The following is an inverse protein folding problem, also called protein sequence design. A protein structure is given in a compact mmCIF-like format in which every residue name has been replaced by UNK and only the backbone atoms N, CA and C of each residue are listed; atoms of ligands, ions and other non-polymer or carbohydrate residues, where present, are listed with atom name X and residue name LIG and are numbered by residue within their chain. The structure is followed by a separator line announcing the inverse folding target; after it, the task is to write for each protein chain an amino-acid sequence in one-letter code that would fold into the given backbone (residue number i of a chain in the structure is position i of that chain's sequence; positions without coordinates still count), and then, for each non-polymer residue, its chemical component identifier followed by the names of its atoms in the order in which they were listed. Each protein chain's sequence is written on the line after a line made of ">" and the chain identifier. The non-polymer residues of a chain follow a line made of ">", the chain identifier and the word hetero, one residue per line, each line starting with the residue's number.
data_IF_815039845529
#
_entry.id   IF_815039845529
#
_cell.length_a   1.000
_cell.length_b   1.000
_cell.length_c   1.000
_cell.angle_alpha   90.00
_cell.angle_beta   90.00
_cell.angle_gamma   90.00
#
_symmetry.space_group_name_H-M   'P 1'
#
loop_
_entity.id
_entity.type
_entity.pdbx_description
1 polymer ?
#
# COMPACT_ATOMS: atom_id res chain seq x y z
N UNK A 1 22.25 29.47 -34.86
CA UNK A 1 22.47 27.76 -34.84
C UNK A 1 21.22 27.33 -33.12
N UNK A 2 20.09 26.31 -33.55
CA UNK A 2 19.09 26.17 -32.92
C UNK A 2 19.57 24.53 -32.15
N UNK A 3 19.67 24.79 -30.63
CA UNK A 3 19.59 23.51 -30.44
C UNK A 3 18.50 22.64 -30.12
N UNK A 4 18.32 21.47 -30.98
CA UNK A 4 17.31 20.43 -30.63
C UNK A 4 16.85 19.93 -29.60
N UNK A 5 15.76 20.43 -28.65
CA UNK A 5 14.87 19.67 -27.49
C UNK A 5 14.22 18.55 -28.04
N UNK A 6 15.04 17.38 -28.24
CA UNK A 6 14.30 16.35 -28.62
C UNK A 6 15.44 15.06 -27.50
N UNK A 7 15.27 14.97 -26.35
CA UNK A 7 14.89 13.73 -25.56
C UNK A 7 14.63 14.30 -23.99
N UNK A 8 13.83 14.13 -23.89
CA UNK A 8 13.25 14.44 -22.35
C UNK A 8 11.64 13.31 -22.46
N UNK A 9 11.61 11.98 -21.96
CA UNK A 9 10.92 11.22 -22.23
C UNK A 9 10.58 11.62 -20.72
N UNK A 10 9.26 11.55 -20.04
CA UNK A 10 8.55 11.90 -18.66
C UNK A 10 8.15 10.38 -18.67
N UNK A 11 8.73 9.07 -18.03
CA UNK A 11 8.29 8.28 -17.45
C UNK A 11 8.19 8.26 -16.10
N UNK A 12 6.82 8.65 -15.89
CA UNK A 12 6.16 8.44 -14.19
C UNK A 12 4.69 8.48 -14.22
N UNK A 13 4.22 7.58 -14.74
CA UNK A 13 2.68 7.46 -14.19
C UNK A 13 2.58 6.56 -13.28
N UNK A 14 2.79 6.90 -11.84
CA UNK A 14 2.36 6.26 -10.76
C UNK A 14 0.77 6.30 -10.35
N UNK A 15 0.34 5.55 -11.33
CA UNK A 15 -1.13 5.32 -10.93
C UNK A 15 -1.49 5.09 -9.30
N UNK A 16 -1.75 6.10 -8.63
CA UNK A 16 -2.72 6.30 -7.56
C UNK A 16 -3.92 5.88 -8.05
N UNK A 17 -4.72 5.00 -7.95
CA UNK A 17 -5.94 4.86 -8.22
C UNK A 17 -6.60 4.96 -7.09
N UNK A 18 -7.33 6.34 -7.01
CA UNK A 18 -7.90 6.96 -5.76
C UNK A 18 -9.41 6.70 -6.92
N UNK A 19 -10.32 6.20 -6.53
CA UNK A 19 -11.75 5.90 -7.01
C UNK A 19 -12.47 7.05 -6.98
N UNK A 20 -12.09 8.19 -7.52
CA UNK A 20 -12.91 9.65 -7.67
C UNK A 20 -12.88 9.59 -8.84
N UNK A 21 -14.21 9.07 -9.81
CA UNK A 21 -14.62 10.07 -10.68
C UNK A 21 -14.39 10.63 -11.96
N UNK A 22 -12.59 10.12 -12.41
CA UNK A 22 -12.42 10.84 -13.18
C UNK A 22 -12.20 10.10 -14.31
N UNK A 23 -12.83 10.35 -15.48
CA UNK A 23 -12.53 9.63 -17.35
C UNK A 23 -11.26 9.35 -17.23
N UNK A 24 -10.97 7.75 -17.27
CA UNK A 24 -10.09 7.20 -17.53
C UNK A 24 -8.92 7.63 -18.74
N UNK A 25 -7.94 8.00 -18.89
CA UNK A 25 -7.37 8.97 -19.72
C UNK A 25 -6.71 8.39 -20.73
N UNK A 26 -7.02 6.75 -21.25
CA UNK A 26 -6.43 6.39 -22.28
C UNK A 26 -7.21 4.57 -22.40
N UNK A 27 -7.28 4.24 -23.87
CA UNK A 27 -7.36 2.90 -23.89
C UNK A 27 -7.18 1.84 -23.28
N UNK A 28 -6.18 1.71 -23.31
CA UNK A 28 -4.94 1.37 -22.52
C UNK A 28 -5.75 1.36 -20.88
N UNK A 29 -5.26 2.54 -20.48
CA UNK A 29 -6.32 2.39 -18.95
C UNK A 29 -7.38 1.73 -18.61
N UNK A 30 -8.31 2.07 -19.57
CA UNK A 30 -9.78 1.48 -19.60
C UNK A 30 -9.84 0.01 -20.04
N UNK A 31 -8.54 -0.71 -20.42
CA UNK A 31 -8.69 -2.16 -20.84
C UNK A 31 -8.06 -2.79 -19.62
N UNK A 32 -7.39 -2.19 -18.92
CA UNK A 32 -6.56 -2.45 -17.74
C UNK A 32 -7.42 -2.36 -16.59
N UNK A 33 -8.22 -1.28 -16.77
CA UNK A 33 -8.92 -1.38 -15.53
C UNK A 33 -10.17 -2.43 -15.40
N UNK A 34 -10.62 -2.72 -16.43
CA UNK A 34 -11.79 -3.58 -17.06
C UNK A 34 -11.78 -5.14 -16.63
N UNK A 35 -10.37 -5.27 -17.17
CA UNK A 35 -9.31 -6.39 -16.72
C UNK A 35 -9.45 -6.26 -15.38
N UNK A 36 -9.04 -5.86 -14.51
CA UNK A 36 -8.80 -5.66 -13.00
C UNK A 36 -9.96 -5.74 -12.60
N UNK A 37 -11.21 -5.09 -12.58
CA UNK A 37 -12.59 -4.70 -11.74
C UNK A 37 -13.49 -6.03 -11.67
N UNK A 38 -12.79 -7.17 -12.29
CA UNK A 38 -12.91 -8.58 -12.19
C UNK A 38 -11.89 -9.36 -10.60
N UNK A 39 -12.52 -9.10 -9.68
CA UNK A 39 -11.82 -9.68 -8.61
C UNK A 39 -10.90 -10.76 -8.75
N UNK A 40 -9.79 -10.65 -8.56
CA UNK A 40 -9.02 -12.19 -9.19
C UNK A 40 -8.96 -13.16 -8.47
N UNK A 41 -8.84 -12.87 -7.19
CA UNK A 41 -8.97 -13.57 -5.69
C UNK A 41 -9.99 -13.68 -4.67
N UNK A 42 -10.23 -12.68 -4.05
CA UNK A 42 -11.34 -11.81 -3.13
C UNK A 42 -12.30 -10.61 -3.66
N UNK A 43 -13.43 -11.12 -3.21
CA UNK A 43 -14.55 -9.84 -3.84
C UNK A 43 -13.84 -8.85 -2.59
N UNK A 44 -13.72 -7.31 -3.19
CA UNK A 44 -13.70 -6.50 -2.15
C UNK A 44 -14.87 -5.97 -1.58
N UNK A 45 -16.60 -6.35 -2.29
CA UNK A 45 -17.96 -6.36 -1.63
C UNK A 45 -17.62 -6.77 -0.44
N UNK A 46 -16.86 -8.15 -0.14
CA UNK A 46 -16.61 -8.43 1.07
C UNK A 46 -16.41 -7.30 2.48
N UNK A 47 -15.65 -6.29 1.88
CA UNK A 47 -15.09 -5.88 3.34
C UNK A 47 -15.84 -4.26 3.35
N UNK A 48 -17.13 -4.11 2.57
CA UNK A 48 -17.71 -3.04 2.93
C UNK A 48 -18.37 -3.30 3.72
N UNK A 49 -19.11 -4.80 4.82
CA UNK A 49 -19.80 -4.92 6.07
C UNK A 49 -18.58 -5.63 6.93
N UNK A 50 -17.97 -6.07 6.17
CA UNK A 50 -16.75 -6.96 7.38
C UNK A 50 -16.96 -6.14 8.85
N UNK A 51 -16.48 -7.03 9.37
CA UNK A 51 -16.32 -6.77 10.99
C UNK A 51 -14.98 -5.86 10.84
N UNK A 52 -14.85 -5.13 11.12
CA UNK A 52 -13.45 -4.20 11.14
C UNK A 52 -13.65 -3.15 12.53
N UNK A 53 -12.21 -2.86 13.34
CA UNK A 53 -12.03 -2.04 14.38
C UNK A 53 -12.62 -0.59 13.90
N UNK A 54 -13.15 0.04 14.57
CA UNK A 54 -13.09 1.57 14.32
C UNK A 54 -11.75 2.57 14.51
N UNK A 55 -11.69 3.53 13.98
CA UNK A 55 -10.51 4.42 14.45
C UNK A 55 -10.88 4.61 15.62
N UNK A 56 -9.91 5.64 16.32
CA UNK A 56 -9.90 6.05 17.46
C UNK A 56 -11.32 7.25 17.65
N UNK A 57 -11.45 7.39 18.15
CA UNK A 57 -12.72 8.76 18.20
C UNK A 57 -12.26 10.44 18.07
N UNK A 58 -12.61 10.77 17.50
CA UNK A 58 -12.47 12.46 17.55
C UNK A 58 -12.29 12.84 18.84
N UNK A 59 -11.56 13.59 19.14
CA UNK A 59 -11.45 14.51 20.72
C UNK A 59 -10.76 13.01 21.22
N UNK A 60 -10.66 11.58 21.57
CA UNK A 60 -10.50 10.48 22.34
C UNK A 60 -9.38 11.12 23.24
N UNK A 61 -9.08 10.28 24.43
CA UNK A 61 -7.37 10.29 24.54
C UNK A 61 -6.33 9.51 23.64
N UNK A 62 -7.32 8.23 23.04
CA UNK A 62 -6.43 7.21 22.13
C UNK A 62 -6.37 8.42 20.71
N UNK A 63 -7.28 9.52 20.03
CA UNK A 63 -6.31 10.45 19.08
C UNK A 63 -5.75 11.25 19.40
N UNK A 64 -5.70 11.83 20.93
CA UNK A 64 -4.64 12.64 21.19
C UNK A 64 -3.50 11.94 21.61
N UNK A 65 -3.27 10.96 21.95
CA UNK A 65 -2.11 10.07 22.09
C UNK A 65 -1.49 9.58 20.46
N UNK A 66 -2.53 9.41 19.34
CA UNK A 66 -2.09 9.08 18.12
C UNK A 66 -1.56 10.50 17.68
N UNK A 67 -1.77 11.51 17.87
CA UNK A 67 -1.48 12.64 17.42
C UNK A 67 -0.01 12.96 17.91
N UNK A 68 -0.08 13.07 19.24
CA UNK A 68 1.14 13.07 20.21
C UNK A 68 2.30 12.06 19.83
N UNK A 69 2.26 10.83 19.51
CA UNK A 69 3.02 10.20 18.70
C UNK A 69 3.68 10.67 17.28
N UNK A 70 3.06 11.44 16.49
CA UNK A 70 2.91 11.48 15.11
C UNK A 70 3.77 13.12 15.46
N UNK A 71 3.83 13.40 16.43
CA UNK A 71 4.54 15.49 16.47
C UNK A 71 5.70 14.35 17.36
N UNK A 72 5.99 13.98 18.18
CA UNK A 72 6.92 13.82 18.42
C UNK A 72 8.12 12.90 17.56
N UNK A 73 7.60 12.08 16.72
CA UNK A 73 8.24 11.50 15.73
C UNK A 73 8.74 12.73 14.61
N UNK A 74 7.82 13.42 14.62
CA UNK A 74 8.11 14.53 13.48
C UNK A 74 9.26 15.61 13.99
N UNK A 75 9.68 15.50 15.49
CA UNK A 75 10.33 16.27 15.79
C UNK A 75 11.63 15.47 16.05
N UNK A 76 11.80 14.52 15.55
CA UNK A 76 12.87 13.89 15.94
C UNK A 76 13.09 12.75 15.17
N UNK A 77 12.85 12.90 13.79
CA UNK A 77 13.40 11.93 12.63
C UNK A 77 14.16 12.87 11.39
N UNK A 78 14.99 12.13 11.47
CA UNK A 78 15.78 12.89 10.19
C UNK A 78 15.67 12.82 8.59
N UNK A 79 16.58 13.84 8.01
CA UNK A 79 16.23 13.87 6.93
C UNK A 79 16.60 12.37 6.36
N UNK A 80 17.03 11.59 6.75
CA UNK A 80 17.53 10.36 6.26
C UNK A 80 16.49 9.38 6.07
N UNK A 81 15.97 9.43 7.32
CA UNK A 81 14.36 8.84 7.52
C UNK A 81 12.91 9.04 6.72
N UNK A 82 13.41 10.49 6.43
CA UNK A 82 12.36 11.16 5.53
C UNK A 82 12.69 10.72 4.37
N UNK A 83 13.97 10.30 3.31
CA UNK A 83 14.67 10.35 2.25
C UNK A 83 14.08 8.81 2.05
N UNK A 84 14.17 8.08 3.14
CA UNK A 84 13.99 6.36 3.25
C UNK A 84 12.06 6.65 2.62
N UNK A 85 11.62 7.59 3.58
CA UNK A 85 9.91 7.69 3.50
C UNK A 85 9.06 8.23 2.35
N UNK A 86 10.29 8.52 1.56
CA UNK A 86 10.01 9.43 0.41
C UNK A 86 9.93 8.09 -0.71
N UNK A 87 10.97 6.97 -0.67
CA UNK A 87 11.16 6.12 -1.92
C UNK A 87 10.04 4.99 -1.73
N UNK A 88 9.40 4.96 -0.32
CA UNK A 88 8.50 4.05 0.51
C UNK A 88 7.20 4.59 0.15
N UNK A 89 7.09 6.23 -0.22
CA UNK A 89 5.98 6.78 -0.70
C UNK A 89 5.25 6.26 -2.33
N UNK A 90 6.18 5.49 -2.94
CA UNK A 90 5.79 5.18 -3.81
C UNK A 90 4.87 3.81 -3.69
N UNK A 91 3.39 3.36 -3.58
CA UNK A 91 2.82 2.09 -3.02
C UNK A 91 3.06 1.22 -4.05
N UNK A 92 2.98 -0.05 -4.32
CA UNK A 92 2.86 -1.46 -4.84
C UNK A 92 4.54 -2.18 -4.65
N UNK A 93 4.28 -3.50 -5.11
CA UNK A 93 5.46 -4.21 -5.32
C UNK A 93 7.00 -3.77 -5.49
N UNK A 94 7.14 -2.95 -6.94
CA UNK A 94 8.63 -2.31 -7.03
C UNK A 94 8.74 -1.49 -6.24
N UNK A 95 7.98 -0.67 -5.42
CA UNK A 95 8.47 0.24 -4.56
C UNK A 95 8.80 -0.15 -3.22
N UNK A 96 7.99 -1.29 -2.74
CA UNK A 96 7.95 -1.92 -1.66
C UNK A 96 9.68 -2.53 -1.90
N UNK A 97 9.57 -3.56 -2.43
CA UNK A 97 10.44 -4.62 -2.59
C UNK A 97 11.67 -4.96 -3.44
N UNK A 98 11.43 -3.48 -4.58
CA UNK A 98 12.83 -3.27 -5.40
C UNK A 98 13.84 -3.90 -5.02
N UNK A 99 14.81 -3.88 -4.52
CA UNK A 99 15.94 -4.53 -4.21
C UNK A 99 16.29 -5.58 -3.25
N UNK A 100 15.00 -5.59 -2.85
CA UNK A 100 14.56 -6.72 -1.97
C UNK A 100 13.93 -8.01 -2.14
N UNK A 101 13.06 -7.83 -3.62
CA UNK A 101 12.65 -8.53 -4.55
C UNK A 101 13.25 -10.52 -4.56
N UNK A 102 12.60 -11.10 -4.09
CA UNK A 102 13.57 -12.96 -4.38
C UNK A 102 12.85 -12.99 -6.05
N UNK A 103 12.89 -11.96 -6.93
CA UNK A 103 12.70 -12.71 -8.33
C UNK A 103 13.81 -11.71 -8.69
N UNK A 104 13.94 -12.24 -10.08
CA UNK A 104 14.89 -12.03 -11.11
C UNK A 104 14.65 -10.73 -11.48
N UNK A 105 15.74 -9.79 -11.83
CA UNK A 105 15.65 -8.58 -12.58
C UNK A 105 16.10 -9.00 -14.33
N UNK A 106 15.03 -8.06 -14.93
CA UNK A 106 14.30 -7.37 -14.76
C UNK A 106 12.56 -8.36 -14.31
N UNK A 107 12.18 -7.71 -13.53
CA UNK A 107 10.79 -8.52 -12.86
C UNK A 107 10.01 -9.21 -14.04
N UNK A 108 10.31 -10.58 -13.89
CA UNK A 108 8.83 -11.75 -14.92
C UNK A 108 7.89 -11.09 -14.94
N UNK A 109 6.78 -10.95 -16.09
CA UNK A 109 5.71 -10.47 -16.68
C UNK A 109 4.23 -10.95 -15.55
N UNK A 110 4.43 -12.41 -15.52
CA UNK A 110 3.69 -13.24 -14.50
C UNK A 110 3.72 -12.68 -12.52
N UNK A 111 4.71 -12.37 -12.48
CA UNK A 111 5.16 -11.34 -10.69
C UNK A 111 4.93 -10.51 -11.13
N UNK A 112 4.90 -9.78 -12.18
CA UNK A 112 4.36 -8.35 -12.27
C UNK A 112 2.30 -8.09 -12.01
N UNK A 113 2.22 -9.70 -12.98
CA UNK A 113 1.02 -9.24 -13.18
C UNK A 113 -0.02 -9.83 -11.89
N UNK A 114 0.62 -10.87 -11.42
CA UNK A 114 0.44 -11.27 -9.89
C UNK A 114 0.31 -10.79 -9.26
N UNK A 115 1.41 -9.44 -8.79
CA UNK A 115 0.96 -8.76 -7.41
C UNK A 115 0.11 -7.42 -8.13
N UNK A 116 -0.28 -7.01 -9.54
CA UNK A 116 -1.18 -6.47 -9.92
C UNK A 116 -2.36 -6.64 -9.59
N UNK A 117 -2.58 -7.60 -9.82
CA UNK A 117 -4.08 -8.35 -9.16
C UNK A 117 -4.15 -8.32 -7.82
N UNK A 118 -3.28 -8.66 -6.86
CA UNK A 118 -3.05 -8.80 -6.02
C UNK A 118 -3.65 -7.35 -5.14
N UNK A 119 -2.93 -5.94 -5.34
CA UNK A 119 -2.91 -4.75 -5.33
C UNK A 119 -4.41 -4.28 -5.49
N UNK A 120 -4.86 -4.61 -6.77
CA UNK A 120 -6.23 -4.03 -7.04
C UNK A 120 -7.51 -4.80 -6.33
N UNK A 121 -7.16 -6.43 -6.04
CA UNK A 121 -8.23 -6.72 -5.15
C UNK A 121 -8.15 -6.27 -3.29
N UNK A 122 -7.17 -5.72 -2.98
CA UNK A 122 -7.05 -5.44 -1.71
C UNK A 122 -6.91 -3.96 -1.55
N UNK A 123 -6.48 -3.49 -2.83
CA UNK A 123 -6.78 -1.40 -3.00
C UNK A 123 -8.29 -1.49 -2.65
N UNK A 124 -8.96 -1.63 -3.14
CA UNK A 124 -10.44 -1.77 -3.53
C UNK A 124 -10.99 -2.34 -2.45
N UNK A 125 -10.74 -2.85 -1.58
CA UNK A 125 -11.00 -3.93 -0.05
C UNK A 125 -10.90 -2.86 0.83
N UNK A 126 -9.78 -2.53 1.06
CA UNK A 126 -9.36 -0.85 1.74
C UNK A 126 -9.72 0.76 1.52
N UNK A 127 -10.04 0.91 -0.07
CA UNK A 127 -10.66 2.03 -0.14
C UNK A 127 -12.53 1.82 0.26
N UNK A 128 -13.10 0.42 0.43
CA UNK A 128 -14.27 0.35 1.05
C UNK A 128 -14.13 0.72 2.49
N UNK A 129 -12.96 0.07 2.99
CA UNK A 129 -13.16 0.51 4.60
C UNK A 129 -13.19 2.19 4.94
N UNK A 130 -12.03 2.86 4.07
CA UNK A 130 -11.86 4.31 4.45
C UNK A 130 -13.47 5.20 3.91
N UNK A 131 -13.57 4.76 2.89
CA UNK A 131 -15.46 5.17 3.01
C UNK A 131 -15.87 5.09 4.02
N UNK A 132 -16.01 3.80 4.45
CA UNK A 132 -16.77 4.11 5.97
C UNK A 132 -16.11 4.78 6.81
N UNK A 133 -15.58 5.13 7.26
CA UNK A 133 -14.60 5.45 8.50
C UNK A 133 -14.48 6.93 8.32
N UNK A 134 -14.10 7.47 6.78
CA UNK A 134 -13.40 8.95 6.96
C UNK A 134 -12.76 9.49 7.68
N UNK A 135 -12.03 8.41 8.26
CA UNK A 135 -11.17 9.49 9.54
C UNK A 135 -10.01 10.57 8.78
N UNK A 136 -9.89 11.62 8.44
CA UNK A 136 -8.99 12.85 8.12
C UNK A 136 -7.41 11.91 8.68
N UNK A 137 -6.61 12.92 7.67
CA UNK A 137 -5.18 12.34 7.98
C UNK A 137 -4.57 13.62 8.89
N UNK A 138 -3.65 13.06 9.47
CA UNK A 138 -2.88 13.91 10.51
C UNK A 138 -2.83 15.59 9.92
N UNK A 139 -2.30 15.68 8.77
CA UNK A 139 -1.89 16.84 8.12
C UNK A 139 -3.24 17.57 7.77
N UNK A 140 -4.45 16.68 7.64
CA UNK A 140 -5.63 17.39 7.00
C UNK A 140 -6.12 18.15 8.47
N UNK A 141 -6.16 17.30 9.53
CA UNK A 141 -7.00 17.68 11.16
C UNK A 141 -6.25 18.73 11.89
N UNK A 142 -4.71 18.96 11.72
CA UNK A 142 -3.81 19.39 12.74
C UNK A 142 -2.29 20.32 11.53
N UNK A 143 -2.97 21.32 12.19
CA UNK A 143 -1.93 22.46 11.26
C UNK A 143 -0.57 22.32 11.95
N UNK A 144 -0.37 21.79 13.10
CA UNK A 144 0.83 21.88 12.96
C UNK A 144 1.76 20.50 12.91
N UNK A 145 0.96 19.59 12.09
CA UNK A 145 1.58 18.33 11.34
C UNK A 145 2.24 18.99 9.84
N UNK A 146 3.43 18.50 9.56
CA UNK A 146 4.29 18.78 8.48
C UNK A 146 4.79 17.53 7.80
N UNK A 147 4.16 17.47 7.30
CA UNK A 147 4.48 15.83 5.95
C UNK A 147 6.24 16.14 5.22
N UNK A 148 6.64 15.45 5.88
CA UNK A 148 8.38 15.39 4.85
C UNK A 148 8.14 14.51 3.56
N UNK A 149 6.72 13.61 3.21
CA UNK A 149 6.56 13.02 2.09
C UNK A 149 5.56 14.06 1.37
N UNK A 150 5.36 13.11 -0.10
CA UNK A 150 4.04 14.32 -0.52
C UNK A 150 2.67 13.94 0.22
N UNK A 151 1.96 14.77 0.15
CA UNK A 151 0.67 14.60 0.59
C UNK A 151 -0.25 13.63 -0.10
N UNK A 152 -0.75 12.67 0.21
CA UNK A 152 -1.62 11.26 -0.03
C UNK A 152 -3.35 12.35 -0.14
N UNK A 153 -3.98 11.79 -0.80
CA UNK A 153 -5.42 12.20 -1.30
C UNK A 153 -6.18 11.10 -0.57
N UNK A 154 -7.40 11.35 0.27
CA UNK A 154 -8.37 10.17 0.71
C UNK A 154 -8.24 10.06 2.27
N UNK A 155 -8.85 9.45 2.59
CA UNK A 155 -8.99 8.83 4.70
C UNK A 155 -7.70 8.00 5.03
N UNK A 156 -7.69 8.40 5.77
CA UNK A 156 -6.05 7.78 6.56
C UNK A 156 -6.47 6.44 7.23
N UNK A 157 -7.71 6.06 7.78
CA UNK A 157 -7.84 4.45 8.21
C UNK A 157 -8.96 4.01 7.33
N UNK A 158 -8.14 2.13 7.63
CA UNK A 158 -6.80 2.02 7.68
C UNK A 158 -5.75 2.53 6.58
N UNK A 159 -4.86 2.38 6.87
CA UNK A 159 -3.77 3.12 6.24
C UNK A 159 -3.34 1.90 4.80
N UNK A 160 -3.49 2.67 3.83
CA UNK A 160 -3.25 1.12 2.58
C UNK A 160 -1.77 1.07 2.48
N UNK A 161 -1.19 1.69 2.86
CA UNK A 161 0.46 1.68 2.58
C UNK A 161 0.89 -0.05 3.46
N UNK A 162 0.44 0.72 4.15
CA UNK A 162 0.60 -0.53 5.50
C UNK A 162 -0.23 -2.03 5.03
N UNK A 163 -1.07 -1.83 4.96
CA UNK A 163 -1.86 -3.02 4.51
C UNK A 163 -1.29 -3.91 3.28
N UNK A 164 -1.06 -2.68 2.07
CA UNK A 164 -0.72 -3.61 0.93
C UNK A 164 0.88 -4.43 1.18
N UNK A 165 1.39 -3.09 2.26
CA UNK A 165 2.83 -4.15 2.67
C UNK A 165 2.99 -5.00 3.42
N UNK A 166 2.38 -5.33 4.36
CA UNK A 166 1.88 -6.24 5.30
C UNK A 166 1.57 -7.44 4.40
N UNK A 167 0.71 -7.18 3.64
CA UNK A 167 -0.09 -8.17 3.09
C UNK A 167 0.81 -9.31 2.12
N UNK A 168 1.69 -8.24 1.14
CA UNK A 168 3.05 -8.88 0.26
C UNK A 168 3.69 -9.32 1.17
N UNK A 169 4.13 -9.18 2.29
CA UNK A 169 5.43 -9.83 3.01
C UNK A 169 4.83 -11.33 3.57
N UNK A 170 3.07 -11.17 3.87
CA UNK A 170 2.50 -12.28 4.01
C UNK A 170 2.52 -13.62 2.90
N UNK A 171 2.29 -12.80 1.65
CA UNK A 171 2.30 -13.56 0.29
C UNK A 171 3.66 -13.86 0.05
N UNK A 172 4.41 -13.21 0.27
CA UNK A 172 6.27 -13.44 0.14
C UNK A 172 6.41 -14.29 0.78
N UNK A 173 6.22 -14.49 2.12
CA UNK A 173 5.96 -15.85 3.29
C UNK A 173 5.60 -17.45 2.95
N UNK A 174 4.82 -16.88 2.19
CA UNK A 174 3.71 -18.19 1.41
C UNK A 174 4.75 -19.02 0.45
N UNK A 175 5.43 -17.80 -0.44
CA UNK A 175 6.57 -18.21 -1.38
C UNK A 175 7.71 -18.71 -1.23
N UNK A 176 8.20 -17.94 0.09
CA UNK A 176 9.28 -18.22 0.18
C UNK A 176 9.42 -18.56 2.04
N UNK A 177 9.08 -19.23 2.94
CA UNK A 177 8.65 -19.50 4.60
C UNK A 177 9.93 -19.71 5.23
N UNK A 178 11.24 -19.46 4.53
CA UNK A 178 12.33 -19.40 5.20
C UNK A 178 12.74 -18.06 5.54
N UNK A 179 12.09 -17.02 4.99
CA UNK A 179 12.56 -15.55 4.73
C UNK A 179 11.47 -14.77 5.15
N UNK A 180 10.02 -15.48 5.69
CA UNK A 180 8.97 -14.79 6.39
C UNK A 180 8.95 -13.71 7.14
N UNK A 181 10.22 -13.83 8.32
CA UNK A 181 10.35 -13.23 8.70
C UNK A 181 10.93 -11.85 8.78
N UNK A 182 11.79 -11.86 7.72
CA UNK A 182 12.55 -10.96 7.09
C UNK A 182 11.38 -9.73 6.29
N UNK A 183 10.42 -10.26 5.54
CA UNK A 183 9.76 -10.33 4.92
C UNK A 183 8.71 -8.68 5.38
N UNK A 184 7.98 -9.62 6.66
CA UNK A 184 7.29 -8.60 7.90
C UNK A 184 8.10 -7.57 8.52
N UNK A 185 9.52 -7.85 8.74
CA UNK A 185 10.49 -6.81 9.30
C UNK A 185 9.99 -5.74 8.25
N UNK A 186 10.44 -6.23 7.27
CA UNK A 186 10.52 -5.08 5.96
C UNK A 186 9.11 -4.32 5.62
N UNK A 187 7.81 -5.06 5.60
CA UNK A 187 6.92 -4.03 5.86
C UNK A 187 6.83 -3.60 6.77
N UNK A 188 6.95 -3.80 8.04
CA UNK A 188 6.54 -2.89 9.62
C UNK A 188 7.69 -1.45 8.68
N UNK A 189 8.99 -1.34 8.60
CA UNK A 189 9.13 -0.47 8.35
C UNK A 189 8.72 0.60 7.00
N UNK A 190 8.39 0.00 6.39
CA UNK A 190 7.58 0.47 5.39
C UNK A 190 5.96 1.11 5.96
N UNK A 191 5.57 0.22 6.82
CA UNK A 191 4.38 1.09 7.67
C UNK A 191 4.35 2.13 8.38
N UNK A 192 5.69 1.79 9.16
CA UNK A 192 6.12 2.96 10.14
C UNK A 192 7.09 4.23 9.33
N UNK A 193 7.33 4.06 7.82
CA UNK A 193 7.72 5.32 7.28
C UNK A 193 6.36 6.19 6.98
N UNK A 194 4.96 6.00 7.39
CA UNK A 194 3.54 6.61 6.91
C UNK A 194 3.58 7.56 8.19
N UNK A 195 3.91 7.08 9.44
CA UNK A 195 4.36 7.41 10.71
C UNK A 195 4.88 8.77 10.14
N UNK A 196 6.41 8.58 10.21
CA UNK A 196 7.55 8.99 9.99
C UNK A 196 7.36 10.50 8.97
N UNK A 197 6.59 10.09 7.88
CA UNK A 197 6.08 10.85 6.79
C UNK A 197 5.19 11.85 7.01
N UNK A 198 4.60 12.05 8.65
CA UNK A 198 3.41 12.56 9.35
C UNK A 198 1.88 12.37 8.06
N UNK A 199 1.82 11.19 7.50
CA UNK A 199 0.19 10.48 6.66
C UNK A 199 -0.49 10.28 6.97
N UNK A 200 -0.12 9.57 8.22
CA UNK A 200 -0.82 8.65 9.19
C UNK A 200 -0.32 8.43 10.46
N UNK A 201 -1.48 8.33 11.36
CA UNK A 201 -1.27 8.01 12.92
C UNK A 201 -1.03 6.36 12.62
N UNK A 202 -0.39 6.32 13.86
CA UNK A 202 0.16 4.81 14.60
C UNK A 202 -0.71 3.77 14.46
N UNK A 203 -2.34 4.19 14.74
CA UNK A 203 -3.30 3.16 14.93
C UNK A 203 -4.44 3.08 13.53
N UNK A 204 -3.63 3.98 12.54
CA UNK A 204 -4.61 3.66 10.81
C UNK A 204 -3.25 2.86 10.45
N UNK A 205 -1.85 2.51 11.21
CA UNK A 205 -1.13 1.42 10.59
C UNK A 205 -1.14 0.46 11.26
N UNK A 206 -1.33 0.33 12.56
CA UNK A 206 -1.95 -1.25 13.13
C UNK A 206 -3.09 -1.57 12.49
N UNK A 207 -3.94 -1.02 12.24
CA UNK A 207 -5.30 -1.11 11.26
C UNK A 207 -5.00 -1.87 10.43
N UNK A 208 -4.27 -1.04 9.68
CA UNK A 208 -3.38 -1.56 8.03
C UNK A 208 -3.05 -3.20 8.14
N UNK A 209 -2.07 -3.40 9.36
CA UNK A 209 -1.65 -4.95 9.14
C UNK A 209 -2.90 -5.92 9.77
N UNK A 210 -3.76 -5.28 10.78
CA UNK A 210 -4.96 -6.17 10.44
C UNK A 210 -5.87 -6.64 9.61
N UNK A 211 -6.08 -5.43 8.83
CA UNK A 211 -6.49 -5.70 7.36
C UNK A 211 -5.41 -6.69 6.49
N UNK A 212 -4.31 -6.41 6.68
CA UNK A 212 -3.38 -7.43 5.70
C UNK A 212 -3.68 -9.17 6.13
N UNK A 213 -3.45 -9.39 7.54
CA UNK A 213 -4.17 -10.20 7.84
C UNK A 213 -5.00 -11.16 7.79
N UNK A 214 -6.92 -10.09 7.90
CA UNK A 214 -7.89 -10.51 7.31
C UNK A 214 -7.72 -10.90 6.17
N UNK A 215 -6.92 -10.11 5.04
CA UNK A 215 -7.38 -10.20 3.82
C UNK A 215 -6.22 -11.61 3.16
N UNK A 216 -5.44 -11.77 4.09
CA UNK A 216 -4.38 -13.00 3.57
C UNK A 216 -5.12 -14.18 4.01
N UNK A 217 -6.10 -14.37 5.23
CA UNK A 217 -7.17 -15.51 5.29
C UNK A 217 -7.95 -15.84 4.56
N UNK A 218 -8.69 -14.99 3.25
CA UNK A 218 -9.40 -14.90 2.55
C UNK A 218 -8.86 -15.54 1.46
N UNK A 219 -7.80 -14.87 1.06
CA UNK A 219 -6.83 -15.54 0.08
C UNK A 219 -6.21 -17.13 -0.03
N UNK A 220 -6.22 -17.61 1.18
CA UNK A 220 -5.98 -18.78 1.50
C UNK A 220 -6.95 -19.42 1.19
N UNK A 221 -8.22 -18.77 0.98
CA UNK A 221 -9.51 -19.68 0.47
C UNK A 221 -9.74 -19.59 -1.29
N UNK A 222 -8.81 -19.10 -1.64
CA UNK A 222 -8.94 -19.05 -2.95
C UNK A 222 -8.03 -19.90 -4.25
N UNK A 223 -9.03 -20.56 -4.90
CA UNK A 223 -7.75 -21.84 -5.48
C UNK A 223 -7.24 -21.18 -6.96
N UNK A 224 -7.53 -20.03 -7.23
CA UNK A 224 -6.57 -19.13 -7.90
C UNK A 224 -5.33 -18.72 -7.44
N UNK A 225 -5.37 -18.40 -6.37
CA UNK A 225 -4.56 -17.96 -5.25
C UNK A 225 -3.52 -18.85 -5.05
N UNK A 226 -4.21 -19.95 -4.89
CA UNK A 226 -2.75 -20.88 -4.22
C UNK A 226 -2.44 -21.34 -5.52
N UNK A 227 -2.72 -21.75 -6.98
CA UNK A 227 -2.45 -22.23 -7.99
C UNK A 227 -1.50 -20.81 -8.06
N UNK A 228 -1.43 -19.64 -8.30
CA UNK A 228 -0.31 -18.65 -8.27
C UNK A 228 1.01 -18.85 -7.40
N UNK A 229 0.44 -18.98 -5.87
CA UNK A 229 1.92 -18.96 -5.34
C UNK A 229 2.70 -20.52 -5.68
N UNK A 230 2.35 -21.38 -6.21
CA UNK A 230 2.82 -22.76 -6.95
C UNK A 230 3.47 -22.25 -8.69
N UNK A 231 2.70 -21.50 -8.68
CA UNK A 231 3.48 -20.25 -9.75
C UNK A 231 4.96 -19.83 -9.80
N UNK A 232 4.35 -18.73 -8.86
CA UNK A 232 5.30 -17.88 -8.36
C UNK A 232 7.00 -18.61 -7.90
N UNK A 233 6.59 -20.16 -7.04
CA UNK A 233 7.90 -20.78 -6.53
C UNK A 233 8.52 -20.86 -7.55
N UNK A 234 8.14 -21.04 -8.60
CA UNK A 234 9.12 -21.70 -9.71
C UNK A 234 9.86 -20.54 -10.49
N UNK A 235 9.40 -19.56 -10.18
CA UNK A 235 10.33 -17.55 -10.82
C UNK A 235 11.18 -17.09 -9.96
N UNK A 236 11.11 -17.69 -8.78
CA UNK A 236 12.64 -17.58 -7.82
C UNK A 236 14.28 -16.86 -8.46
N UNK A 237 14.79 -16.09 -8.34
CA UNK A 237 15.78 -16.11 -8.74
C UNK A 237 16.89 -17.57 -7.88
N UNK A 238 17.38 -17.41 -9.08
CA UNK A 238 18.58 -19.14 -8.85
C UNK A 238 19.62 -18.13 -7.97
#
# INVERSE_FOLDING_TARGET
>A
MIFDKKQLAPMVLALAFCACGGELASPAARALHHYLSKPAYVDPAAFKTAAFPPPPAADSEAQKADLALVLDRQEKRTEAECAGARVTAGAGYRFFWGDKSPFPAPLPGEVKDFFRRLDYDAGESVTALKDRFRRPRPFNAYTEVRPCVKKSAGYSYPSGHSSCAWLFALVLGDIIPARRAEFIKRADEIAMDRVTGGVHYPSDVAAGKVFGDAFHAELLKSPAYLGDIERMKTLLAK
#
